data_IF_741257213280
#
_entry.id   IF_741257213280
#
_cell.length_a   1.000
_cell.length_b   1.000
_cell.length_c   1.000
_cell.angle_alpha   90.00
_cell.angle_beta   90.00
_cell.angle_gamma   90.00
#
_symmetry.space_group_name_H-M   'P 1'
#
loop_
_entity.id
_entity.type
_entity.pdbx_description
1 polymer ?
#
# COMPACT_ATOMS: atom_id res chain seq x y z
N UNK A 1 83.28 19.35 10.80
CA UNK A 1 83.62 19.09 9.39
C UNK A 1 82.71 17.75 8.70
N UNK A 2 82.01 17.77 7.66
CA UNK A 2 81.70 17.08 6.65
C UNK A 2 80.10 16.32 7.35
N UNK A 3 79.03 16.59 6.48
CA UNK A 3 77.79 15.84 6.65
C UNK A 3 77.66 14.58 5.96
N UNK A 4 76.76 13.89 6.00
CA UNK A 4 76.51 12.98 5.27
C UNK A 4 75.19 12.27 5.65
N UNK A 5 74.19 12.72 5.65
CA UNK A 5 72.40 12.29 4.60
C UNK A 5 72.94 11.65 3.73
N UNK A 6 72.68 10.38 4.44
CA UNK A 6 71.88 8.94 3.13
C UNK A 6 70.99 9.26 2.15
N UNK A 7 71.15 9.02 0.92
CA UNK A 7 70.12 9.34 0.28
C UNK A 7 69.14 8.46 0.37
N UNK A 8 67.98 9.04 -0.13
CA UNK A 8 66.55 8.10 0.02
C UNK A 8 66.64 7.69 -1.36
N UNK A 9 66.82 6.50 -1.52
CA UNK A 9 66.62 5.57 -2.62
C UNK A 9 65.13 6.19 -3.00
N UNK A 10 64.48 6.34 -4.37
CA UNK A 10 63.21 6.80 -4.66
C UNK A 10 63.32 5.23 -5.53
N UNK A 11 62.57 3.84 -4.68
CA UNK A 11 62.19 2.71 -5.45
C UNK A 11 61.23 2.71 -6.61
N UNK A 12 61.54 2.58 -7.66
CA UNK A 12 60.82 2.97 -8.75
C UNK A 12 59.17 2.33 -8.46
N UNK A 13 58.09 3.27 -8.54
CA UNK A 13 56.53 2.62 -9.21
C UNK A 13 56.59 1.53 -9.80
N UNK A 14 57.19 0.98 -10.16
CA UNK A 14 57.32 -0.73 -10.52
C UNK A 14 57.39 -1.89 -9.72
N UNK A 15 58.19 -1.43 -8.64
CA UNK A 15 58.09 -2.99 -7.21
C UNK A 15 56.53 -3.06 -6.89
N UNK A 16 55.36 -2.02 -6.85
CA UNK A 16 54.33 -2.71 -6.29
C UNK A 16 53.24 -3.49 -6.75
N UNK A 17 53.90 -3.16 -8.60
CA UNK A 17 52.98 -4.02 -9.17
C UNK A 17 53.92 -6.03 -8.98
N UNK A 18 54.70 -5.71 -8.10
CA UNK A 18 54.78 -7.29 -7.80
C UNK A 18 54.29 -7.58 -6.24
N UNK A 19 53.49 -7.55 -6.11
CA UNK A 19 52.30 -8.16 -4.76
C UNK A 19 51.38 -9.30 -6.33
N UNK A 20 52.45 -10.00 -6.94
CA UNK A 20 51.39 -10.95 -7.21
C UNK A 20 51.23 -12.06 -6.19
N UNK A 21 50.15 -11.58 -5.05
CA UNK A 21 49.16 -12.98 -4.29
C UNK A 21 49.03 -13.53 -5.47
N UNK A 22 49.62 -14.90 -5.30
CA UNK A 22 48.46 -16.21 -5.72
C UNK A 22 47.59 -15.82 -5.51
N UNK A 23 46.06 -16.05 -6.33
CA UNK A 23 44.79 -15.72 -6.71
C UNK A 23 44.38 -17.26 -5.43
N UNK A 24 44.25 -17.43 -4.53
CA UNK A 24 44.25 -18.58 -3.63
C UNK A 24 43.82 -17.77 -2.46
N UNK A 25 43.97 -16.39 -2.15
CA UNK A 25 43.61 -15.64 -0.87
C UNK A 25 43.24 -14.25 -1.13
N UNK A 26 41.43 -14.72 -1.90
CA UNK A 26 40.56 -13.96 -1.12
C UNK A 26 40.47 -15.03 -0.64
N UNK A 27 40.37 -14.87 1.02
CA UNK A 27 39.62 -14.76 2.37
C UNK A 27 38.41 -14.28 1.54
N UNK A 28 37.92 -15.30 1.28
CA UNK A 28 36.38 -15.40 1.27
C UNK A 28 36.16 -15.10 3.12
N UNK A 29 35.11 -14.08 3.43
CA UNK A 29 35.05 -13.75 5.01
C UNK A 29 34.63 -15.53 5.47
N UNK A 30 35.52 -15.95 6.49
CA UNK A 30 35.26 -17.20 6.90
C UNK A 30 33.78 -17.22 7.01
N UNK A 31 32.75 -18.48 6.46
CA UNK A 31 31.79 -18.07 6.68
C UNK A 31 31.47 -18.82 8.01
N UNK A 32 30.79 -18.19 9.24
CA UNK A 32 31.39 -18.21 10.22
C UNK A 32 30.57 -19.62 10.46
N UNK A 33 31.58 -20.78 11.31
CA UNK A 33 31.43 -22.10 11.79
C UNK A 33 30.21 -22.03 12.94
N UNK A 34 29.62 -20.77 13.24
CA UNK A 34 28.86 -20.76 14.47
C UNK A 34 27.76 -20.17 14.12
N UNK A 35 26.88 -19.95 13.13
CA UNK A 35 25.81 -19.49 12.36
C UNK A 35 24.69 -19.78 13.81
N UNK A 36 24.24 -19.08 14.83
CA UNK A 36 22.99 -19.70 15.14
C UNK A 36 22.07 -18.98 14.38
N UNK A 37 20.74 -19.44 14.92
CA UNK A 37 18.96 -18.90 14.60
C UNK A 37 19.08 -17.88 15.37
N UNK A 38 18.91 -16.59 15.07
CA UNK A 38 18.92 -15.20 15.97
C UNK A 38 17.82 -14.96 16.24
N UNK A 39 16.95 -15.43 15.09
CA UNK A 39 15.56 -14.17 14.94
C UNK A 39 14.22 -15.14 15.11
N UNK A 40 14.47 -16.32 16.20
CA UNK A 40 13.33 -17.25 16.23
C UNK A 40 12.47 -16.82 17.13
N UNK A 41 12.60 -15.78 18.20
CA UNK A 41 11.71 -14.91 18.83
C UNK A 41 10.93 -14.00 18.11
N UNK A 42 11.69 -13.19 17.01
CA UNK A 42 10.82 -12.31 16.28
C UNK A 42 9.87 -12.97 15.11
N UNK A 43 10.37 -13.83 14.41
CA UNK A 43 9.86 -14.85 13.86
C UNK A 43 8.02 -15.16 14.72
N UNK A 44 8.25 -15.94 15.70
CA UNK A 44 6.92 -15.95 16.56
C UNK A 44 6.22 -15.02 16.42
N UNK A 45 6.73 -13.67 17.26
CA UNK A 45 5.74 -12.84 17.57
C UNK A 45 5.15 -11.94 16.09
N UNK A 46 5.75 -12.70 15.01
CA UNK A 46 5.70 -12.02 13.50
C UNK A 46 4.51 -12.92 13.31
N UNK A 47 4.92 -14.21 13.74
CA UNK A 47 3.75 -15.14 13.39
C UNK A 47 2.40 -14.79 14.03
N UNK A 48 2.23 -14.95 15.37
CA UNK A 48 1.23 -14.06 16.16
C UNK A 48 0.25 -12.86 15.95
N UNK A 49 1.42 -12.09 15.67
CA UNK A 49 1.04 -10.95 14.81
C UNK A 49 0.20 -10.72 13.37
N UNK A 50 0.24 -11.96 12.47
CA UNK A 50 -0.22 -11.91 11.57
C UNK A 50 -1.77 -13.02 11.74
N UNK A 51 -1.51 -13.96 12.63
CA UNK A 51 -2.65 -14.72 13.04
C UNK A 51 -3.98 -13.66 13.61
N UNK A 52 -3.18 -12.99 14.39
CA UNK A 52 -4.26 -11.40 15.05
C UNK A 52 -4.97 -10.70 14.04
N UNK A 53 -3.97 -10.71 12.74
CA UNK A 53 -4.27 -9.53 11.99
C UNK A 53 -5.17 -9.97 11.41
N UNK A 54 -4.68 -11.25 10.41
CA UNK A 54 -6.01 -11.75 9.36
C UNK A 54 -7.23 -12.77 10.49
N UNK A 55 -7.50 -12.78 11.64
CA UNK A 55 -8.61 -12.69 12.30
C UNK A 55 -9.41 -11.35 12.51
N UNK A 56 -8.92 -10.23 12.85
CA UNK A 56 -9.70 -9.25 12.89
C UNK A 56 -10.08 -8.56 11.50
N UNK A 57 -8.89 -9.22 10.83
CA UNK A 57 -9.48 -8.72 9.00
C UNK A 57 -10.98 -9.48 8.80
N UNK A 58 -10.88 -10.67 8.91
CA UNK A 58 -11.94 -11.44 8.89
C UNK A 58 -13.35 -10.69 9.51
N UNK A 59 -12.74 -11.10 10.77
CA UNK A 59 -14.24 -9.80 11.83
C UNK A 59 -14.96 -8.93 11.15
N UNK A 60 -13.46 -8.06 10.17
CA UNK A 60 -14.08 -6.72 9.65
C UNK A 60 -14.58 -6.53 8.38
N UNK A 61 -14.44 -7.75 7.58
CA UNK A 61 -15.11 -7.96 6.29
C UNK A 61 -16.33 -8.86 6.54
N UNK A 62 -16.93 -9.36 7.57
CA UNK A 62 -18.22 -10.02 8.09
C UNK A 62 -18.76 -9.20 8.77
N UNK A 63 -18.69 -8.18 9.31
CA UNK A 63 -19.28 -7.79 10.20
C UNK A 63 -19.39 -5.86 9.59
N UNK A 64 -18.53 -5.63 8.22
CA UNK A 64 -18.98 -4.29 7.51
C UNK A 64 -20.54 -4.49 6.46
N UNK A 65 -20.90 -3.69 6.03
CA UNK A 65 -21.85 -3.73 4.95
C UNK A 65 -20.87 -3.11 3.72
N UNK A 66 -20.38 -4.15 3.62
CA UNK A 66 -19.39 -4.30 2.16
C UNK A 66 -20.27 -3.77 0.83
N UNK A 67 -21.92 -4.26 0.84
CA UNK A 67 -23.20 -4.54 0.43
C UNK A 67 -22.80 -2.55 -0.60
N UNK A 68 -22.41 -1.93 0.15
CA UNK A 68 -22.45 -0.16 -0.15
C UNK A 68 -21.22 -0.32 -1.26
N UNK A 69 -20.16 -0.94 -1.37
CA UNK A 69 -19.17 -0.84 -2.15
C UNK A 69 -19.36 -1.27 -3.67
N UNK A 70 -20.28 -2.51 -3.17
CA UNK A 70 -20.63 -3.42 -4.35
C UNK A 70 -21.07 -2.82 -5.48
N UNK A 71 -22.58 -2.66 -4.67
CA UNK A 71 -24.10 -2.24 -5.44
C UNK A 71 -24.02 -0.61 -5.34
N UNK A 72 -23.15 0.02 -4.65
CA UNK A 72 -23.09 1.85 -4.32
C UNK A 72 -24.65 1.92 -3.91
N UNK A 73 -24.64 3.38 -3.43
CA UNK A 73 -25.59 3.93 -2.95
C UNK A 73 -26.07 4.80 -3.38
N UNK A 74 -27.78 5.45 -3.15
CA UNK A 74 -27.78 6.59 -3.71
C UNK A 74 -27.73 7.61 -2.97
N UNK A 75 -28.32 8.78 -3.31
CA UNK A 75 -28.28 10.17 -2.46
C UNK A 75 -28.61 9.98 -1.24
N UNK A 76 -29.76 9.12 -0.76
CA UNK A 76 -30.67 8.89 0.26
C UNK A 76 -30.14 7.71 1.18
N UNK A 77 -28.96 7.18 0.73
CA UNK A 77 -28.30 6.16 1.56
C UNK A 77 -28.83 5.23 1.00
N UNK A 78 -29.94 4.83 0.20
CA UNK A 78 -30.14 3.41 0.49
C UNK A 78 -29.78 2.68 -0.78
N UNK A 79 -29.08 1.26 -0.40
CA UNK A 79 -28.54 0.21 -1.54
C UNK A 79 -29.21 -0.23 -2.48
N UNK A 80 -28.66 0.21 -4.06
CA UNK A 80 -29.11 -0.01 -5.11
C UNK A 80 -29.11 -1.74 -5.43
N UNK A 81 -30.46 -2.63 -5.67
CA UNK A 81 -30.98 -3.41 -5.66
C UNK A 81 -31.04 -4.81 -4.66
N UNK A 82 -31.49 -3.95 -3.18
CA UNK A 82 -31.61 -4.49 -1.86
C UNK A 82 -32.79 -3.79 -0.86
N UNK A 83 -33.35 -4.54 -0.14
CA UNK A 83 -34.29 -3.68 0.50
C UNK A 83 -33.64 -3.52 2.05
N UNK A 84 -33.97 -1.78 1.78
CA UNK A 84 -33.07 -0.78 2.90
C UNK A 84 -34.03 -0.74 4.04
N UNK A 85 -33.85 -0.87 5.24
CA UNK A 85 -34.21 -0.19 6.77
C UNK A 85 -33.85 1.21 6.32
N UNK A 86 -34.95 1.67 7.11
CA UNK A 86 -34.80 3.37 7.00
C UNK A 86 -33.86 3.63 8.18
N UNK A 87 -33.73 4.64 8.01
CA UNK A 87 -32.78 5.56 9.36
C UNK A 87 -33.39 7.36 9.71
N UNK A 88 -33.40 6.96 10.83
CA UNK A 88 -33.64 8.16 11.65
C UNK A 88 -33.05 9.68 11.07
N UNK A 89 -34.12 10.37 11.13
CA UNK A 89 -33.86 11.62 10.56
C UNK A 89 -33.88 11.80 9.06
N UNK A 90 -33.90 10.52 8.16
CA UNK A 90 -33.13 10.79 6.94
C UNK A 90 -35.43 10.31 6.04
N UNK A 91 -35.92 11.35 5.73
CA UNK A 91 -36.93 10.97 4.93
C UNK A 91 -37.11 9.91 4.02
N UNK A 92 -35.99 10.09 2.97
CA UNK A 92 -35.90 9.44 1.93
C UNK A 92 -35.33 8.07 2.12
N UNK A 93 -34.94 7.54 3.04
CA UNK A 93 -34.21 6.50 3.55
C UNK A 93 -34.82 5.25 3.82
N UNK A 94 -35.01 3.79 3.80
CA UNK A 94 -35.41 2.81 3.99
C UNK A 94 -36.30 2.45 2.71
N UNK A 95 -36.12 2.39 1.39
CA UNK A 95 -37.16 2.39 0.19
C UNK A 95 -36.64 1.03 -0.26
N UNK A 96 -37.35 0.23 -0.78
CA UNK A 96 -37.31 -1.26 -1.49
C UNK A 96 -36.73 -0.59 -2.97
N UNK A 97 -35.39 -1.32 -3.11
CA UNK A 97 -34.57 -0.98 -4.42
C UNK A 97 -34.32 -2.58 -5.11
N UNK A 98 -35.15 -3.47 -4.96
CA UNK A 98 -34.65 -4.68 -5.26
C UNK A 98 -34.55 -4.79 -6.46
N UNK A 99 -35.47 -3.82 -7.42
CA UNK A 99 -35.36 -4.17 -8.53
C UNK A 99 -34.86 -2.64 -9.62
N UNK A 100 -34.30 -2.20 -9.02
CA UNK A 100 -33.70 -1.35 -9.27
C UNK A 100 -31.78 -1.28 -9.08
N UNK A 101 -31.07 -2.17 -9.30
CA UNK A 101 -29.51 -2.68 -9.22
C UNK A 101 -28.67 -1.63 -9.46
N UNK A 102 -29.12 -0.93 -10.70
CA UNK A 102 -27.93 0.24 -11.44
C UNK A 102 -27.55 1.76 -10.31
N UNK A 103 -26.70 1.98 -10.40
CA UNK A 103 -26.69 3.17 -9.83
C UNK A 103 -26.02 4.22 -10.51
N UNK A 104 -27.08 5.21 -10.70
CA UNK A 104 -27.24 6.46 -11.51
C UNK A 104 -25.97 7.47 -10.81
N UNK A 105 -24.98 8.01 -11.54
CA UNK A 105 -24.17 8.81 -11.25
C UNK A 105 -24.79 10.28 -12.00
N UNK A 106 -24.87 11.81 -11.47
CA UNK A 106 -25.30 12.90 -11.88
C UNK A 106 -23.36 13.89 -11.72
N UNK A 107 -23.64 14.06 -13.03
CA UNK A 107 -22.32 15.21 -13.61
C UNK A 107 -22.96 16.33 -12.49
N UNK A 108 -21.95 16.56 -11.81
CA UNK A 108 -22.29 18.48 -11.24
C UNK A 108 -20.91 19.48 -11.37
N UNK A 109 -21.42 20.58 -11.68
CA UNK A 109 -20.24 21.55 -11.48
C UNK A 109 -20.13 21.87 -10.42
N UNK A 110 -18.96 21.71 -9.52
CA UNK A 110 -18.62 22.69 -8.35
C UNK A 110 -17.19 23.20 -8.72
N UNK A 111 -17.42 24.80 -7.82
CA UNK A 111 -16.10 25.29 -7.65
C UNK A 111 -15.26 25.01 -7.17
N UNK A 112 -14.49 24.43 -7.67
CA UNK A 112 -12.85 24.42 -6.54
C UNK A 112 -11.95 25.48 -6.35
N UNK A 113 -11.98 26.08 -4.87
CA UNK A 113 -11.55 27.65 -4.39
C UNK A 113 -9.80 27.32 -4.63
N UNK A 114 -9.49 26.16 -4.26
CA UNK A 114 -7.71 26.09 -4.37
C UNK A 114 -7.11 26.30 -5.61
N UNK A 115 -8.10 26.10 -6.76
CA UNK A 115 -7.24 26.34 -8.19
C UNK A 115 -8.33 27.05 -9.05
N UNK A 116 -9.12 28.26 -8.28
CA UNK A 116 -10.20 28.70 -8.97
C UNK A 116 -10.59 28.33 -10.49
N UNK A 117 -11.07 27.18 -10.14
CA UNK A 117 -11.94 27.03 -10.92
C UNK A 117 -12.91 26.05 -11.06
N UNK A 118 -13.77 25.83 -12.59
CA UNK A 118 -15.11 24.67 -12.20
C UNK A 118 -14.83 23.23 -12.38
N UNK A 119 -14.90 22.64 -11.90
CA UNK A 119 -14.76 21.60 -12.13
C UNK A 119 -15.84 20.54 -12.14
N UNK A 120 -15.71 19.00 -12.80
CA UNK A 120 -17.38 18.50 -13.07
C UNK A 120 -17.03 17.25 -12.16
N UNK A 121 -17.94 17.10 -11.24
CA UNK A 121 -17.89 16.01 -10.22
C UNK A 121 -18.78 14.87 -10.66
N UNK A 122 -18.60 14.09 -10.61
CA UNK A 122 -19.96 12.88 -10.31
C UNK A 122 -20.23 12.24 -9.01
N UNK A 123 -21.38 12.72 -8.68
CA UNK A 123 -22.29 12.12 -7.33
C UNK A 123 -22.80 11.27 -7.84
N UNK A 124 -23.37 10.25 -7.00
CA UNK A 124 -24.53 9.53 -7.04
C UNK A 124 -25.78 9.99 -6.67
N UNK A 125 -26.18 9.30 -7.81
CA UNK A 125 -27.80 10.48 -7.71
C UNK A 125 -28.95 9.25 -6.98
N UNK A 126 -29.10 8.35 -8.08
CA UNK A 126 -30.38 7.34 -7.53
C UNK A 126 -30.15 5.99 -8.17
N UNK A 127 -30.91 5.19 -7.88
CA UNK A 127 -30.98 3.66 -8.43
C UNK A 127 -31.47 3.23 -9.26
N UNK A 128 -31.73 2.91 -10.66
CA UNK A 128 -32.14 2.73 -11.84
C UNK A 128 -32.40 1.35 -12.02
N UNK A 129 -33.08 0.81 -12.91
CA UNK A 129 -33.56 -0.73 -13.36
C UNK A 129 -32.78 -0.84 -14.54
N UNK A 130 -32.62 0.35 -15.25
CA UNK A 130 -31.61 0.31 -16.54
C UNK A 130 -30.84 1.46 -16.96
N UNK A 131 -29.59 1.49 -17.81
CA UNK A 131 -28.77 3.04 -17.85
C UNK A 131 -29.67 3.11 -18.88
N UNK A 132 -30.18 4.22 -18.91
CA UNK A 132 -30.60 5.50 -20.12
C UNK A 132 -29.26 5.64 -20.55
N UNK A 133 -29.24 5.11 -22.28
CA UNK A 133 -28.02 5.70 -23.34
C UNK A 133 -28.76 6.83 -23.54
N UNK A 134 -28.69 7.93 -23.15
CA UNK A 134 -28.66 9.06 -23.89
C UNK A 134 -27.71 9.90 -24.23
#
# INVERSE_FOLDING_TARGET
>A
MASSTKPIVVEEVTTFRRSQVPLEVCILLEIPQRRKTTDVAFLVLFGISVVVLLSLMIYALCNSNMDRFIHGYDKCGNLCGSKNEKVDGISCSGQDMTNKPLLLYERTLVYDSYYDRNEYVYKPDRCVDKCNNR
#
